data_IF_250673527537
#
_entry.id   IF_250673527537
#
_cell.length_a   1.000
_cell.length_b   1.000
_cell.length_c   1.000
_cell.angle_alpha   90.00
_cell.angle_beta   90.00
_cell.angle_gamma   90.00
#
_symmetry.space_group_name_H-M   'P 1'
#
loop_
_entity.id
_entity.type
_entity.pdbx_description
1 polymer ?
#
# COMPACT_ATOMS: atom_id res chain seq x y z
N UNK A 1 -23.80 -1.58 -10.22
CA UNK A 1 -23.45 -2.51 -9.88
C UNK A 1 -21.69 -2.17 -9.84
N UNK A 2 -21.07 -2.58 -9.02
CA UNK A 2 -19.52 -2.39 -8.64
C UNK A 2 -19.01 -3.89 -9.43
N UNK A 3 -17.75 -3.08 -10.63
CA UNK A 3 -17.44 -3.62 -11.39
C UNK A 3 -16.26 -4.03 -10.65
N UNK A 4 -15.50 -5.17 -11.36
CA UNK A 4 -13.81 -5.62 -10.85
C UNK A 4 -12.76 -4.87 -10.83
N UNK A 5 -12.95 -3.89 -12.02
CA UNK A 5 -12.50 -2.87 -12.09
C UNK A 5 -12.53 -0.91 -11.39
N UNK A 6 -13.76 -1.28 -10.52
CA UNK A 6 -13.81 -0.11 -9.84
C UNK A 6 -13.25 -0.48 -8.39
N UNK A 7 -12.71 -2.23 -7.81
CA UNK A 7 -11.87 -2.03 -6.86
C UNK A 7 -10.64 -2.23 -7.10
N UNK A 8 -10.15 -2.57 -8.06
CA UNK A 8 -8.74 -2.42 -8.31
C UNK A 8 -8.24 -0.65 -8.42
N UNK A 9 -9.11 -0.09 -9.26
CA UNK A 9 -9.16 1.15 -8.86
C UNK A 9 -8.52 2.21 -7.65
N UNK A 10 -9.89 1.60 -7.09
CA UNK A 10 -10.11 1.92 -5.25
C UNK A 10 -8.17 1.52 -4.65
N UNK A 11 -7.76 0.56 -4.80
CA UNK A 11 -6.75 -0.23 -4.23
C UNK A 11 -5.74 0.45 -4.95
N UNK A 12 -5.33 0.88 -5.98
CA UNK A 12 -4.49 1.82 -7.01
C UNK A 12 -4.68 3.41 -6.12
N UNK A 13 -5.98 3.94 -6.35
CA UNK A 13 -6.06 5.22 -5.11
C UNK A 13 -5.60 5.45 -3.94
N UNK A 14 -5.98 4.41 -3.35
CA UNK A 14 -5.45 4.41 -2.21
C UNK A 14 -4.05 4.12 -1.35
N UNK A 15 -3.13 3.38 -2.44
CA UNK A 15 -1.65 2.90 -2.25
C UNK A 15 -0.77 3.98 -3.21
N UNK A 16 -1.29 4.65 -3.82
CA UNK A 16 -0.57 5.62 -4.74
C UNK A 16 -0.77 6.68 -4.60
N UNK A 17 -0.53 7.01 -3.00
CA UNK A 17 -0.50 8.51 -2.21
C UNK A 17 0.97 8.68 -1.40
N UNK A 18 1.73 9.48 -1.48
CA UNK A 18 2.92 9.61 -0.37
C UNK A 18 2.50 9.90 0.95
N UNK A 19 3.15 9.31 1.31
CA UNK A 19 2.47 9.01 3.19
C UNK A 19 3.34 10.49 3.17
N UNK A 20 2.19 10.66 4.51
CA UNK A 20 2.63 11.89 5.67
C UNK A 20 3.42 11.89 6.33
N UNK A 21 3.76 12.73 6.76
CA UNK A 21 4.69 12.83 8.12
C UNK A 21 4.37 12.25 9.21
N UNK A 22 3.49 12.11 9.39
CA UNK A 22 2.80 11.26 10.75
C UNK A 22 3.22 9.87 10.32
N UNK A 23 2.68 9.41 9.46
CA UNK A 23 2.71 8.12 8.58
C UNK A 23 4.21 7.20 8.75
N UNK A 24 5.02 8.54 7.98
CA UNK A 24 6.68 8.30 7.92
C UNK A 24 7.08 8.23 9.49
N UNK A 25 6.69 8.63 10.80
CA UNK A 25 7.18 8.84 11.74
C UNK A 25 6.73 7.06 12.57
N UNK A 26 6.09 6.62 12.31
CA UNK A 26 5.38 4.99 12.96
C UNK A 26 6.34 4.41 12.17
N UNK A 27 6.94 4.76 11.40
CA UNK A 27 7.99 3.42 10.52
C UNK A 27 9.42 3.66 11.24
N UNK A 28 9.10 1.97 11.91
CA UNK A 28 10.40 1.32 12.89
C UNK A 28 11.65 1.81 12.19
N UNK A 29 12.85 2.52 12.48
CA UNK A 29 13.98 2.75 12.41
C UNK A 29 14.67 1.71 11.24
N UNK A 30 14.78 0.24 12.23
CA UNK A 30 15.15 -0.86 11.55
C UNK A 30 14.42 -1.62 10.73
N UNK A 31 13.35 -0.94 9.98
CA UNK A 31 12.47 -1.28 8.75
C UNK A 31 13.05 -0.49 7.79
N UNK A 32 13.13 1.14 7.93
CA UNK A 32 13.24 2.11 6.69
C UNK A 32 14.43 1.33 5.78
N UNK A 33 15.46 0.81 6.03
CA UNK A 33 15.96 0.07 4.76
C UNK A 33 15.21 -0.16 3.81
N UNK A 34 14.64 -1.60 4.03
CA UNK A 34 13.37 -2.45 3.07
C UNK A 34 12.30 -1.61 2.85
N UNK A 35 12.05 -0.30 3.01
CA UNK A 35 10.95 0.77 2.38
C UNK A 35 11.70 1.18 1.18
N UNK A 36 12.86 1.95 1.82
CA UNK A 36 13.95 2.33 0.66
C UNK A 36 13.93 1.89 -0.51
N UNK A 37 14.74 0.47 -0.16
CA UNK A 37 14.57 -0.72 -1.51
C UNK A 37 13.36 -0.54 -1.92
N UNK A 38 11.76 -0.86 -1.52
CA UNK A 38 10.83 -1.23 -1.99
C UNK A 38 10.84 0.28 -2.96
N UNK A 39 10.72 1.27 -2.26
CA UNK A 39 10.79 2.83 -2.85
C UNK A 39 11.49 2.70 -4.17
N UNK A 40 12.65 2.65 -4.40
CA UNK A 40 13.49 2.71 -5.16
C UNK A 40 13.01 1.27 -6.68
N UNK A 41 12.89 0.63 -6.26
CA UNK A 41 11.94 -0.91 -7.06
C UNK A 41 11.22 -0.49 -7.73
N UNK A 42 10.18 0.67 -6.96
CA UNK A 42 8.86 1.01 -7.86
C UNK A 42 9.31 2.50 -8.53
N UNK A 43 10.29 3.16 -7.99
CA UNK A 43 10.67 4.17 -8.64
C UNK A 43 11.23 3.71 -10.40
N UNK A 44 11.86 2.52 -10.31
CA UNK A 44 12.20 1.93 -11.46
C UNK A 44 11.49 1.23 -12.77
N UNK A 45 10.69 0.93 -12.02
CA UNK A 45 9.26 -0.16 -12.45
C UNK A 45 8.72 1.23 -12.99
N UNK A 46 8.35 2.29 -12.85
CA UNK A 46 7.22 2.81 -12.99
C UNK A 46 6.90 2.89 -13.96
N UNK A 47 5.76 3.73 -14.99
CA UNK A 47 5.98 3.61 -16.67
C UNK A 47 6.42 4.89 -17.05
N UNK A 48 6.04 5.73 -16.25
CA UNK A 48 6.99 7.30 -16.21
C UNK A 48 8.63 7.41 -16.00
N UNK A 49 8.41 8.87 -15.58
CA UNK A 49 10.05 9.04 -15.48
C UNK A 49 10.28 9.23 -13.66
N UNK A 50 11.18 8.33 -14.12
CA UNK A 50 11.68 7.89 -12.29
C UNK A 50 11.84 9.03 -11.28
N UNK A 51 12.37 10.32 -12.20
CA UNK A 51 12.98 11.33 -11.24
C UNK A 51 11.45 12.36 -10.74
N UNK A 52 10.36 11.92 -11.33
CA UNK A 52 9.03 12.24 -11.02
C UNK A 52 8.52 11.27 -9.85
N UNK A 53 8.88 10.39 -9.70
CA UNK A 53 8.15 9.92 -8.85
C UNK A 53 9.41 9.63 -7.69
N UNK A 54 11.00 9.73 -8.02
CA UNK A 54 11.42 9.95 -6.75
C UNK A 54 11.23 11.29 -6.21
N UNK A 55 10.87 12.46 -6.44
CA UNK A 55 10.04 13.53 -5.72
C UNK A 55 9.34 13.48 -4.96
N UNK A 56 8.03 12.67 -5.15
CA UNK A 56 7.32 11.98 -4.36
C UNK A 56 7.95 11.22 -2.98
N UNK A 57 8.61 10.86 -3.39
CA UNK A 57 9.34 9.62 -2.05
C UNK A 57 8.63 9.09 -1.51
N UNK A 58 8.50 8.27 -0.76
CA UNK A 58 7.42 6.88 -0.46
C UNK A 58 6.04 7.10 -0.38
N UNK A 59 5.38 6.35 -0.89
CA UNK A 59 4.01 6.05 -0.73
C UNK A 59 3.78 5.10 0.13
N UNK A 60 2.52 4.51 0.08
CA UNK A 60 1.99 3.70 1.04
C UNK A 60 2.09 2.67 0.64
N UNK A 61 1.89 1.91 -0.92
CA UNK A 61 2.42 0.93 -1.97
C UNK A 61 4.16 0.24 -1.61
N UNK A 62 4.88 1.02 -1.07
CA UNK A 62 6.13 1.50 -0.63
C UNK A 62 6.47 0.46 0.98
N UNK A 63 5.33 0.85 1.36
CA UNK A 63 5.14 -0.19 2.64
C UNK A 63 4.75 -1.57 2.74
N UNK A 64 4.31 -2.03 1.29
CA UNK A 64 4.11 -3.55 1.39
C UNK A 64 5.34 -4.34 0.56
N UNK A 65 6.60 -3.40 0.99
CA UNK A 65 7.59 -4.08 0.63
C UNK A 65 7.37 -4.90 -1.02
N UNK A 66 8.02 -6.21 -0.55
CA UNK A 66 8.18 -6.83 -2.26
C UNK A 66 6.46 -7.42 -2.25
N UNK A 67 5.59 -7.77 -1.73
CA UNK A 67 4.57 -8.28 -1.14
C UNK A 67 3.77 -7.66 -2.53
N UNK A 68 3.41 -8.63 -3.46
CA UNK A 68 2.03 -8.40 -4.56
C UNK A 68 0.96 -9.29 -4.49
N UNK A 69 0.52 -10.16 -3.94
CA UNK A 69 -0.44 -11.29 -3.73
C UNK A 69 -1.38 -10.34 -2.77
N UNK A 70 -2.32 -10.07 -3.88
CA UNK A 70 -3.91 -9.39 -4.12
C UNK A 70 -4.19 -10.69 -3.67
N UNK A 71 -5.40 -11.15 -2.19
CA UNK A 71 -5.70 -12.54 -1.50
C UNK A 71 -7.17 -11.97 -1.83
N UNK A 72 -7.40 -10.92 -2.26
CA UNK A 72 -9.00 -11.00 -2.61
C UNK A 72 -9.43 -10.14 -1.24
N UNK A 73 -11.21 -9.51 -1.93
CA UNK A 73 -11.78 -8.34 -0.59
C UNK A 73 -12.76 -9.21 -0.32
N UNK A 74 -13.05 -9.54 1.02
CA UNK A 74 -13.82 -9.84 2.22
C UNK A 74 -14.86 -8.93 2.90
N UNK A 75 -16.22 -9.79 2.90
CA UNK A 75 -16.71 -8.77 4.35
C UNK A 75 -17.15 -9.75 5.10
N UNK A 76 -16.79 -9.58 6.46
CA UNK A 76 -16.74 -10.71 8.06
C UNK A 76 -17.98 -10.97 8.19
N UNK A 77 -18.54 -9.91 8.29
CA UNK A 77 -20.32 -9.67 8.71
C UNK A 77 -21.03 -8.98 6.97
N UNK A 78 -21.91 -9.68 7.14
CA UNK A 78 -22.99 -8.91 6.23
C UNK A 78 -23.41 -7.62 6.50
N UNK A 79 -23.14 -6.56 5.09
CA UNK A 79 -23.39 -5.13 5.45
C UNK A 79 -22.23 -4.13 6.72
N UNK A 80 -21.23 -5.49 6.70
CA UNK A 80 -20.59 -4.67 7.51
C UNK A 80 -19.34 -4.00 6.36
N UNK A 81 -18.08 -3.66 7.12
CA UNK A 81 -16.79 -2.96 6.22
C UNK A 81 -16.37 -4.32 5.31
N UNK A 82 -15.66 -3.75 4.23
CA UNK A 82 -14.64 -4.67 3.53
C UNK A 82 -13.51 -4.98 3.47
N UNK A 83 -13.23 -5.28 3.60
CA UNK A 83 -11.66 -5.40 4.49
C UNK A 83 -10.97 -6.37 3.01
N UNK A 84 -9.70 -5.61 2.66
CA UNK A 84 -8.98 -6.06 2.06
C UNK A 84 -7.58 -6.95 2.25
N UNK A 85 -7.68 -8.08 1.90
CA UNK A 85 -6.56 -8.87 1.93
C UNK A 85 -5.41 -9.19 1.18
N UNK A 86 -4.36 -8.74 1.79
CA UNK A 86 -3.00 -8.72 1.27
C UNK A 86 -2.29 -9.58 1.90
N UNK A 87 -1.11 -10.00 1.26
CA UNK A 87 0.08 -10.83 1.75
C UNK A 87 1.35 -10.34 2.63
N UNK A 88 1.53 -10.24 3.30
CA UNK A 88 2.27 -9.89 4.69
C UNK A 88 1.77 -9.12 5.40
N UNK A 89 0.35 -8.57 5.69
CA UNK A 89 -0.02 -7.94 6.69
C UNK A 89 -0.06 -8.65 7.86
N UNK A 90 0.22 -9.03 8.87
CA UNK A 90 -0.79 -9.27 10.14
C UNK A 90 -1.69 -7.83 10.01
N UNK A 91 -3.25 -8.81 10.92
CA UNK A 91 -4.20 -7.47 11.47
C UNK A 91 -4.12 -7.06 12.38
N UNK A 92 -4.01 -5.93 11.64
CA UNK A 92 -3.83 -4.71 12.49
C UNK A 92 -5.42 -4.49 13.16
N UNK A 93 -5.36 -5.45 14.10
CA UNK A 93 -6.73 -5.36 14.95
C UNK A 93 -6.29 -4.18 16.07
N UNK A 94 -7.34 -3.21 15.44
CA UNK A 94 -7.57 -2.18 16.85
C UNK A 94 -8.28 -3.12 17.62
N UNK A 95 -7.32 -3.83 18.69
CA UNK A 95 -8.40 -3.82 20.48
C UNK A 95 -9.08 -2.27 20.40
N UNK A 96 -10.29 -2.70 20.97
CA UNK A 96 -11.05 -1.68 21.78
C UNK A 96 -10.36 -1.91 23.20
#
# INVERSE_FOLDING_TARGET
GIRVRDVFEAIYVAFNVPLTPHEKNLIPHHRRAAYEEAFKLRCKLAPGLPIVEQRQGWKRVDTLLHETLFRGVTQPKSGGDWVLNLSGSAPVTRRK
#
